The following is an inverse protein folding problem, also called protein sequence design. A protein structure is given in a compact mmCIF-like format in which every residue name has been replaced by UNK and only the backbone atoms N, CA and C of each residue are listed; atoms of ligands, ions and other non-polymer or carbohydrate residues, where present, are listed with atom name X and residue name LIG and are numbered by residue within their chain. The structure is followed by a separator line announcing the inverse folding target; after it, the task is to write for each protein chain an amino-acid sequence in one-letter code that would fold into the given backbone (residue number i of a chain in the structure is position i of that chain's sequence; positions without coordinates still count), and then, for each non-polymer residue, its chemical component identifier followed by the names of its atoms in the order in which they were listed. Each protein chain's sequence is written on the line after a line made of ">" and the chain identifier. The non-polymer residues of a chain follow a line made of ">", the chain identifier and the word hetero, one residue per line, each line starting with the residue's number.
data_IF_836030079163
#
_entry.id   IF_836030079163
#
_cell.length_a   1.000
_cell.length_b   1.000
_cell.length_c   1.000
_cell.angle_alpha   90.00
_cell.angle_beta   90.00
_cell.angle_gamma   90.00
#
_symmetry.space_group_name_H-M   'P 1'
#
loop_
_entity.id
_entity.type
_entity.pdbx_description
1 polymer ?
#
# COMPACT_ATOMS: atom_id res chain seq x y z
N UNK A 1 14.79 -4.15 -1.39
CA UNK A 1 14.65 -3.92 -2.73
C UNK A 1 15.63 -2.78 -3.07
N UNK A 2 16.04 -2.83 -4.84
CA UNK A 2 16.90 -2.06 -4.82
C UNK A 2 16.50 -1.60 -6.97
N UNK A 3 16.90 -0.59 -7.11
CA UNK A 3 16.64 -0.17 -8.70
C UNK A 3 17.58 -0.56 -9.53
N UNK A 4 17.45 -0.94 -10.68
CA UNK A 4 18.29 -1.68 -11.97
C UNK A 4 18.91 -0.33 -12.59
N UNK A 5 20.46 -0.11 -12.14
CA UNK A 5 21.23 1.41 -12.32
C UNK A 5 21.06 1.32 -13.43
N UNK A 6 20.48 0.43 -14.69
CA UNK A 6 20.12 1.12 -16.06
C UNK A 6 19.35 1.27 -16.38
N UNK A 7 18.46 1.83 -15.74
CA UNK A 7 16.80 2.46 -15.31
C UNK A 7 16.95 3.36 -14.36
N UNK A 8 17.84 3.75 -13.94
CA UNK A 8 17.70 5.07 -12.99
C UNK A 8 17.39 6.35 -13.85
N UNK A 9 18.00 6.63 -15.08
CA UNK A 9 17.52 7.85 -15.45
C UNK A 9 16.02 7.83 -15.72
N UNK A 10 15.22 6.82 -15.76
CA UNK A 10 14.36 6.79 -15.87
C UNK A 10 12.94 6.93 -14.65
N UNK A 11 13.46 7.23 -13.86
CA UNK A 11 12.98 7.36 -12.40
C UNK A 11 13.26 8.84 -11.69
N UNK A 12 14.41 9.75 -12.18
CA UNK A 12 14.31 10.79 -11.59
C UNK A 12 13.70 12.12 -11.87
N UNK A 13 13.47 12.51 -11.31
CA UNK A 13 12.00 13.99 -11.24
C UNK A 13 10.66 13.12 -12.25
N UNK A 14 10.57 11.67 -12.03
CA UNK A 14 8.99 11.21 -12.54
C UNK A 14 8.33 11.50 -11.54
N UNK A 15 6.79 11.25 -11.21
CA UNK A 15 5.53 11.08 -10.74
C UNK A 15 5.65 9.17 -11.32
N UNK A 16 5.42 8.95 -10.00
CA UNK A 16 5.62 6.84 -9.85
C UNK A 16 4.21 6.48 -8.98
N UNK A 17 3.84 5.63 -9.56
CA UNK A 17 2.51 5.09 -9.60
C UNK A 17 3.16 3.46 -8.27
N UNK A 18 3.30 3.08 -7.83
CA UNK A 18 3.24 2.00 -7.13
C UNK A 18 2.04 0.82 -7.47
N UNK A 19 2.17 -0.57 -8.25
CA UNK A 19 1.19 -1.33 -8.39
C UNK A 19 1.14 -2.50 -7.68
N UNK A 20 0.00 -2.78 -7.06
CA UNK A 20 0.54 -4.15 -6.00
C UNK A 20 -0.47 -4.84 -6.55
N UNK A 21 -0.86 -6.05 -5.76
CA UNK A 21 -2.05 -6.90 -5.79
C UNK A 21 -2.76 -6.24 -4.42
N UNK A 22 -2.33 -6.60 -3.43
CA UNK A 22 -2.58 -6.84 -1.67
C UNK A 22 -2.24 -6.22 -0.75
N UNK A 23 -2.11 -4.70 -0.53
CA UNK A 23 -2.18 -4.12 0.39
C UNK A 23 -2.04 -4.97 1.95
N UNK A 24 -0.98 -5.30 3.04
CA UNK A 24 -0.85 -5.87 4.05
C UNK A 24 -0.26 -5.08 5.14
N UNK A 25 0.90 -5.26 5.54
CA UNK A 25 1.44 -4.38 6.68
C UNK A 25 1.91 -3.13 5.83
N UNK A 26 2.21 -3.00 4.56
CA UNK A 26 3.36 -1.93 3.42
C UNK A 26 4.56 -2.18 3.81
N UNK A 27 5.29 -3.58 3.86
CA UNK A 27 6.34 -3.54 4.28
C UNK A 27 7.12 -3.41 2.55
N UNK A 28 6.68 -4.33 1.53
CA UNK A 28 7.11 -3.82 0.50
C UNK A 28 6.93 -2.65 0.01
N UNK A 29 5.94 -2.12 0.28
CA UNK A 29 5.54 -0.67 -0.52
C UNK A 29 6.88 0.56 -0.02
N UNK A 30 7.16 0.18 1.39
CA UNK A 30 8.09 0.82 1.91
C UNK A 30 9.15 0.88 1.39
N UNK A 31 9.40 -0.35 1.36
CA UNK A 31 11.10 -0.64 0.56
C UNK A 31 11.19 -0.25 -0.24
N UNK A 32 10.11 -0.35 -1.40
CA UNK A 32 10.07 0.10 -2.49
C UNK A 32 10.01 1.43 -2.69
N UNK A 33 9.74 2.47 -2.21
CA UNK A 33 9.26 3.90 -1.40
C UNK A 33 11.04 4.72 -1.34
N UNK A 34 11.22 3.64 -0.54
CA UNK A 34 12.92 4.13 -0.01
C UNK A 34 13.97 3.94 -1.34
N UNK A 35 14.10 2.65 -1.96
CA UNK A 35 14.82 2.40 -3.13
C UNK A 35 14.33 3.76 -4.16
N UNK A 36 13.02 4.35 -4.29
CA UNK A 36 12.72 5.56 -5.52
C UNK A 36 12.72 6.50 -5.23
N UNK A 37 12.79 7.13 -4.18
CA UNK A 37 13.19 8.14 -3.36
C UNK A 37 14.71 8.47 -3.52
N UNK A 38 15.37 7.58 -3.08
CA UNK A 38 16.90 7.65 -3.52
C UNK A 38 17.56 7.60 -5.10
N UNK A 39 16.49 7.35 -5.98
CA UNK A 39 16.74 7.51 -7.24
C UNK A 39 16.19 8.79 -7.66
N UNK A 40 15.47 9.74 -6.98
CA UNK A 40 15.11 10.92 -7.14
C UNK A 40 13.68 11.23 -7.53
N UNK A 41 12.88 9.95 -7.71
CA UNK A 41 11.10 10.32 -7.71
C UNK A 41 10.55 11.46 -6.98
N UNK A 42 10.01 12.32 -8.08
CA UNK A 42 9.20 13.52 -7.60
C UNK A 42 7.89 13.40 -7.01
N UNK A 43 7.70 12.30 -7.04
CA UNK A 43 6.11 11.78 -6.23
C UNK A 43 5.63 10.16 -6.31
N UNK A 44 5.28 10.04 -5.38
CA UNK A 44 4.84 8.50 -5.68
C UNK A 44 3.40 8.45 -5.42
N UNK A 45 2.54 7.40 -5.61
CA UNK A 45 1.45 7.30 -5.18
C UNK A 45 0.74 5.78 -4.92
N UNK A 46 0.35 4.96 -4.47
CA UNK A 46 0.37 3.48 -4.47
C UNK A 46 -1.43 3.36 -4.90
N UNK A 47 -1.36 1.92 -5.70
CA UNK A 47 -2.30 1.36 -6.19
C UNK A 47 -2.70 0.09 -5.80
N UNK A 48 -3.44 -0.46 -5.21
CA UNK A 48 -3.74 -2.24 -4.92
C UNK A 48 -4.42 -2.48 -4.80
N UNK A 49 -4.88 -3.46 -5.42
CA UNK A 49 -6.63 -4.16 -6.02
C UNK A 49 -6.95 -4.48 -4.31
N UNK A 50 -6.62 -5.30 -3.72
CA UNK A 50 -7.20 -5.45 -1.88
C UNK A 50 -6.31 -4.81 -1.16
N UNK A 51 -6.77 -4.93 0.21
CA UNK A 51 -5.73 -4.66 1.45
C UNK A 51 -6.50 -5.46 2.54
N UNK A 52 -5.55 -5.44 3.33
CA UNK A 52 -5.74 -6.74 4.47
C UNK A 52 -6.36 -5.66 5.92
N UNK A 53 -7.73 -5.68 6.14
CA UNK A 53 -8.09 -5.06 7.40
C UNK A 53 -7.78 -5.57 8.92
N UNK A 54 -6.56 -5.29 9.15
CA UNK A 54 -6.23 -5.62 10.58
C UNK A 54 -6.75 -4.92 11.35
N UNK A 55 -7.80 -5.13 12.11
CA UNK A 55 -8.32 -4.25 13.08
C UNK A 55 -7.44 -3.54 14.01
N UNK A 56 -6.34 -2.42 13.79
CA UNK A 56 -5.71 -1.19 14.25
C UNK A 56 -5.03 -0.62 13.39
N UNK A 57 -4.53 -1.63 11.78
CA UNK A 57 -3.42 -1.10 11.40
C UNK A 57 -3.49 -0.12 10.44
N UNK A 58 -3.37 1.43 10.60
CA UNK A 58 -3.31 2.14 9.47
C UNK A 58 -4.37 3.58 9.34
N UNK A 59 -4.51 4.71 9.67
CA UNK A 59 -5.06 5.32 9.10
C UNK A 59 -4.34 6.62 7.83
N UNK A 60 -4.26 6.12 6.74
CA UNK A 60 -3.97 7.06 5.47
C UNK A 60 -4.85 7.61 5.52
N UNK A 61 -4.84 9.30 5.67
CA UNK A 61 -5.06 10.18 4.89
C UNK A 61 -6.59 10.53 5.62
N UNK A 62 -6.53 12.01 5.91
CA UNK A 62 -7.58 12.53 6.46
C UNK A 62 -8.74 12.73 5.20
N UNK A 63 -10.25 11.86 5.53
CA UNK A 63 -11.09 12.02 5.03
C UNK A 63 -12.39 11.64 5.99
N UNK A 64 -13.43 12.56 6.35
CA UNK A 64 -14.28 12.35 6.75
C UNK A 64 -14.79 10.88 7.70
N UNK A 65 -15.75 11.43 9.18
CA UNK A 65 -15.84 10.36 10.22
C UNK A 65 -16.90 9.75 9.40
N UNK A 66 -17.60 8.62 8.77
CA UNK A 66 -18.37 7.72 8.83
C UNK A 66 -18.06 6.75 9.89
N UNK A 67 -18.81 7.34 10.76
CA UNK A 67 -19.62 6.50 11.81
C UNK A 67 -19.93 4.81 10.83
N UNK A 68 -19.43 3.61 11.26
CA UNK A 68 -20.01 2.13 10.60
C UNK A 68 -20.61 1.35 11.77
N UNK A 69 -21.63 1.11 11.44
CA UNK A 69 -22.52 -0.12 12.42
C UNK A 69 -21.86 -1.71 12.51
N UNK A 70 -21.73 -2.00 13.59
CA UNK A 70 -20.90 -3.39 14.07
C UNK A 70 -21.29 -4.67 12.75
N UNK A 71 -19.93 -5.45 12.26
CA UNK A 71 -20.04 -5.74 11.42
C UNK A 71 -21.11 -7.19 12.15
N UNK A 72 -22.05 -7.92 11.65
CA UNK A 72 -22.26 -9.34 12.42
C UNK A 72 -21.03 -10.44 12.22
N UNK A 73 -20.62 -11.26 13.28
CA UNK A 73 -20.00 -12.01 13.10
C UNK A 73 -20.17 -13.17 12.23
N UNK A 74 -19.35 -13.50 11.00
CA UNK A 74 -19.44 -14.65 10.30
C UNK A 74 -19.33 -16.14 11.25
N UNK A 75 -19.69 -16.77 12.01
CA UNK A 75 -19.04 -18.14 12.47
C UNK A 75 -19.87 -19.06 11.66
N UNK A 76 -19.07 -19.88 11.18
CA UNK A 76 -19.15 -21.07 10.33
C UNK A 76 -19.12 -22.09 11.00
N UNK A 77 -20.64 -22.75 11.38
CA UNK A 77 -20.77 -23.74 12.18
C UNK A 77 -20.10 -24.84 11.52
N UNK A 78 -19.17 -25.81 12.85
CA UNK A 78 -18.04 -26.76 12.62
C UNK A 78 -19.03 -27.92 11.63
N UNK A 79 -18.19 -28.37 10.67
CA UNK A 79 -18.99 -29.83 9.97
C UNK A 79 -18.68 -31.18 11.00
N UNK A 80 -19.88 -31.47 10.76
CA UNK A 80 -20.63 -32.38 11.15
C UNK A 80 -19.57 -34.12 11.03
#
# INVERSE_FOLDING_TARGET
>A
IAINRAKADKIAGRDIVLVDDVFTSGATIRACIAALSKAGARSMAVACFARVDEAGAIRGGQAGKAQRDPRPKNETPEAL
#
